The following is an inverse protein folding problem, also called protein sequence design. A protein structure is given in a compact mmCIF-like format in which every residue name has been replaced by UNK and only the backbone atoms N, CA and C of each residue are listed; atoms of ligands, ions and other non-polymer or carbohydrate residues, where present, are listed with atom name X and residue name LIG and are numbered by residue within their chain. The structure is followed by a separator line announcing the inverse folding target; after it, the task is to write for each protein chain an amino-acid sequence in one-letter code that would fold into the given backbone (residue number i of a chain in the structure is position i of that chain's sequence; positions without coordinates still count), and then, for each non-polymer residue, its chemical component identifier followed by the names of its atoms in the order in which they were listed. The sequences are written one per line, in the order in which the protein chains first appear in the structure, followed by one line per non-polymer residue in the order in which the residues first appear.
data_IF_206909784116
#
_entry.id   IF_206909784116
#
_cell.length_a   1.000
_cell.length_b   1.000
_cell.length_c   1.000
_cell.angle_alpha   90.00
_cell.angle_beta   90.00
_cell.angle_gamma   90.00
#
_symmetry.space_group_name_H-M   'P 1'
#
loop_
_entity.id
_entity.type
_entity.pdbx_description
1 polymer ?
#
# COMPACT_ATOMS: atom_id res chain seq x y z
N UNK A 1 24.92 27.23 14.44
CA UNK A 1 23.75 27.52 14.89
C UNK A 1 22.87 27.22 13.97
N UNK A 2 22.51 27.15 13.30
CA UNK A 2 20.93 26.06 13.23
C UNK A 2 21.34 24.64 12.49
N UNK A 3 21.82 23.58 13.34
CA UNK A 3 20.90 22.65 13.17
C UNK A 3 20.18 21.94 11.46
N UNK A 4 20.98 20.68 11.75
CA UNK A 4 20.52 19.58 10.22
C UNK A 4 19.17 19.24 10.23
N UNK A 5 18.63 20.04 9.58
CA UNK A 5 17.03 19.34 9.57
C UNK A 5 16.49 18.37 8.92
N UNK A 6 17.11 17.37 8.86
CA UNK A 6 17.71 15.89 8.75
C UNK A 6 16.97 14.93 9.55
N UNK A 7 16.23 16.08 11.00
CA UNK A 7 15.57 15.52 11.98
C UNK A 7 14.08 14.41 11.20
N UNK A 8 14.58 13.15 11.25
CA UNK A 8 13.14 12.49 11.24
C UNK A 8 12.22 12.09 10.78
N UNK A 9 12.13 12.63 9.59
CA UNK A 9 10.87 12.26 8.86
C UNK A 9 10.48 10.76 8.19
N UNK A 10 9.61 10.19 9.35
CA UNK A 10 8.67 8.91 9.68
C UNK A 10 8.63 8.83 7.83
N UNK A 11 8.85 7.71 7.36
CA UNK A 11 7.83 7.49 6.00
C UNK A 11 6.46 7.88 5.65
N UNK A 12 6.43 9.21 5.07
CA UNK A 12 5.54 10.18 4.83
C UNK A 12 4.05 8.82 4.40
N UNK A 13 4.08 8.12 3.80
CA UNK A 13 2.80 7.05 3.83
C UNK A 13 3.07 6.21 5.33
N UNK A 14 1.97 6.00 5.94
CA UNK A 14 1.57 4.90 6.72
C UNK A 14 2.24 3.13 6.17
N UNK A 15 2.16 2.66 7.16
CA UNK A 15 2.12 1.26 6.80
C UNK A 15 1.34 0.82 5.66
N UNK A 16 1.45 -0.16 4.46
CA UNK A 16 0.53 -0.81 3.64
C UNK A 16 -0.46 -1.52 4.39
N UNK A 17 -1.65 -1.62 4.61
CA UNK A 17 -2.47 -2.51 5.07
C UNK A 17 -2.50 -3.94 4.78
N UNK A 18 -2.57 -4.66 5.96
CA UNK A 18 -2.89 -6.14 5.20
C UNK A 18 -3.94 -6.80 4.51
N UNK A 19 -4.05 -7.51 3.64
CA UNK A 19 -4.90 -8.06 2.98
C UNK A 19 -5.35 -9.47 3.34
N UNK A 20 -6.31 -9.95 3.65
CA UNK A 20 -6.83 -11.64 3.18
C UNK A 20 -6.19 -11.94 1.67
N UNK A 21 -5.32 -13.40 2.21
CA UNK A 21 -5.47 -14.03 0.88
C UNK A 21 -4.39 -12.90 0.16
N UNK A 22 -3.01 -12.43 0.79
CA UNK A 22 -2.58 -11.83 -0.17
C UNK A 22 -1.12 -11.83 1.13
N UNK A 23 0.00 -11.43 -0.18
CA UNK A 23 1.23 -11.80 0.78
C UNK A 23 1.84 -10.56 1.25
N UNK A 24 2.30 -10.20 2.44
CA UNK A 24 2.25 -8.93 3.26
C UNK A 24 3.05 -8.34 2.30
N UNK A 25 2.92 -6.76 2.48
CA UNK A 25 3.68 -6.30 1.51
C UNK A 25 5.24 -5.28 2.63
N UNK A 26 6.25 -4.99 1.81
CA UNK A 26 7.43 -5.35 2.51
C UNK A 26 7.36 -3.91 3.36
N UNK A 27 7.91 -4.08 4.52
CA UNK A 27 8.17 -2.55 5.21
C UNK A 27 9.18 -1.60 4.99
N UNK A 28 9.09 -1.19 3.63
CA UNK A 28 9.85 -0.53 2.70
C UNK A 28 9.47 0.99 3.48
N UNK A 29 9.99 1.82 3.12
CA UNK A 29 9.71 3.56 3.36
C UNK A 29 9.04 3.85 2.19
N UNK A 30 7.69 4.58 2.44
CA UNK A 30 7.30 4.87 0.71
C UNK A 30 6.76 6.36 0.43
N UNK A 31 6.97 7.18 -0.04
CA UNK A 31 6.60 7.92 -0.53
C UNK A 31 5.58 8.52 -0.78
N UNK A 32 4.78 9.10 -0.82
CA UNK A 32 3.75 10.09 -1.43
C UNK A 32 3.39 9.44 -2.64
N UNK A 33 2.16 9.35 -3.78
CA UNK A 33 2.18 9.14 -4.65
C UNK A 33 2.75 7.55 -4.98
N UNK A 34 3.47 6.80 -4.28
CA UNK A 34 4.12 5.93 -4.56
C UNK A 34 2.74 4.94 -4.67
N UNK A 35 2.80 3.62 -5.52
CA UNK A 35 1.94 2.82 -5.84
C UNK A 35 2.43 0.93 -5.36
N UNK A 36 1.57 0.37 -4.88
CA UNK A 36 1.69 -1.25 -4.19
C UNK A 36 0.89 -1.79 -5.13
N UNK A 37 1.45 -3.05 -5.35
CA UNK A 37 0.20 -4.15 -6.13
C UNK A 37 0.66 -5.22 -5.48
N UNK A 38 -0.82 -5.59 -4.47
CA UNK A 38 -0.71 -7.05 -3.47
C UNK A 38 -0.62 -8.18 -4.61
N UNK A 39 0.14 -9.53 -4.32
CA UNK A 39 -0.17 -10.93 -5.06
C UNK A 39 -0.71 -11.47 -4.01
N UNK A 40 -1.57 -12.61 -4.83
CA UNK A 40 -2.20 -13.40 -3.99
C UNK A 40 -1.04 -14.32 -3.10
N UNK A 41 -1.73 -14.83 -2.09
CA UNK A 41 -0.81 -16.49 -1.50
C UNK A 41 -0.72 -17.18 -2.68
N UNK A 42 0.29 -18.21 -2.65
CA UNK A 42 0.45 -19.70 -3.28
C UNK A 42 -0.69 -20.32 -3.38
N UNK A 43 -1.30 -20.64 -4.36
CA UNK A 43 -2.59 -21.33 -4.52
C UNK A 43 -3.67 -20.39 -4.93
N UNK A 44 -3.76 -18.71 -4.86
CA UNK A 44 -4.87 -17.97 -4.94
C UNK A 44 -4.23 -16.85 -6.52
N UNK A 45 -5.69 -16.71 -7.11
CA UNK A 45 -5.16 -15.91 -8.37
C UNK A 45 -6.30 -14.83 -7.79
N UNK A 46 -5.66 -13.67 -8.40
CA UNK A 46 -6.83 -12.10 -8.57
C UNK A 46 -8.19 -12.55 -9.52
N UNK A 47 -9.15 -12.32 -8.86
CA UNK A 47 -10.83 -12.06 -9.74
C UNK A 47 -10.52 -11.23 -10.42
N UNK A 48 -11.13 -11.81 -11.83
CA UNK A 48 -11.31 -11.02 -13.16
C UNK A 48 -11.70 -9.35 -12.35
N UNK A 49 -11.86 -8.58 -12.98
CA UNK A 49 -12.43 -7.31 -12.76
C UNK A 49 -12.34 -6.64 -11.54
N UNK A 50 -11.73 -7.25 -10.39
CA UNK A 50 -10.90 -6.40 -9.32
C UNK A 50 -9.57 -5.75 -9.72
N UNK A 51 -9.45 -4.62 -8.42
CA UNK A 51 -7.71 -4.09 -8.77
C UNK A 51 -6.96 -4.76 -7.24
N UNK A 52 -5.61 -5.09 -7.71
CA UNK A 52 -4.93 -5.06 -6.85
C UNK A 52 -3.78 -4.33 -6.19
N UNK A 53 -4.53 -2.84 -7.13
CA UNK A 53 -3.42 -1.73 -6.98
C UNK A 53 -4.07 -0.49 -6.03
N UNK A 54 -2.85 -0.09 -4.70
CA UNK A 54 -3.62 1.00 -3.96
C UNK A 54 -1.97 2.22 -4.29
N UNK A 55 -2.62 2.65 -3.66
CA UNK A 55 -1.61 4.67 -4.21
C UNK A 55 -2.31 5.27 -3.11
N UNK A 56 -0.73 5.61 -2.65
CA UNK A 56 -0.58 6.73 -1.01
C UNK A 56 -0.93 7.90 -1.63
N UNK A 57 -1.87 8.45 -1.35
CA UNK A 57 -2.58 10.21 -1.46
C UNK A 57 -2.04 10.54 -0.31
N UNK A 58 -1.96 11.96 -0.61
CA UNK A 58 -1.96 13.36 0.32
C UNK A 58 -3.25 13.65 -0.08
N UNK A 59 -4.18 13.64 1.27
CA UNK A 59 -5.48 13.95 1.68
C UNK A 59 -5.37 15.30 2.21
N UNK A 60 -6.46 16.26 1.71
CA UNK A 60 -5.85 17.77 1.80
C UNK A 60 -6.43 18.21 2.81
N UNK A 61 -6.74 17.35 4.38
CA UNK A 61 -6.83 17.22 5.62
C UNK A 61 -5.27 16.66 6.56
N UNK A 62 -4.14 16.53 5.98
CA UNK A 62 -3.37 16.39 6.67
C UNK A 62 -2.97 15.14 7.15
N UNK A 63 -3.33 14.56 5.99
CA UNK A 63 -3.10 12.65 6.70
C UNK A 63 -3.13 11.67 5.26
N UNK A 64 -1.94 11.28 5.04
CA UNK A 64 -1.58 10.58 3.88
C UNK A 64 -2.52 9.02 4.10
N UNK A 65 -2.48 8.86 2.40
CA UNK A 65 -3.88 7.18 2.83
C UNK A 65 -3.28 6.49 1.87
N UNK A 66 -3.79 4.98 1.98
CA UNK A 66 -3.62 4.22 1.23
C UNK A 66 -4.54 4.24 0.43
N UNK A 67 -5.38 5.11 -0.74
CA UNK A 67 -6.65 5.11 -1.53
C UNK A 67 -6.47 3.86 -2.31
N UNK A 68 -7.66 2.80 -2.45
CA UNK A 68 -8.18 1.79 -3.67
C UNK A 68 -8.72 2.38 -4.03
N UNK A 69 -8.57 1.75 -5.66
CA UNK A 69 -9.67 2.11 -6.64
C UNK A 69 -10.86 0.75 -6.78
N UNK A 70 -10.31 0.12 -6.65
CA UNK A 70 -11.40 -1.69 -6.49
C UNK A 70 -10.75 -2.49 -5.42
N UNK A 71 -12.17 -3.05 -4.80
CA UNK A 71 -11.75 -4.51 -3.95
C UNK A 71 -11.29 -5.44 -4.47
N UNK A 72 -9.90 -6.31 -4.43
CA UNK A 72 -9.20 -6.94 -4.69
C UNK A 72 -10.08 -8.65 -3.77
N UNK A 73 -10.14 -9.45 -4.59
CA UNK A 73 -10.50 -10.66 -4.33
C UNK A 73 -9.50 -11.49 -5.14
N UNK A 74 -9.01 -12.25 -3.87
CA UNK A 74 -8.28 -13.99 -4.10
C UNK A 74 -9.27 -14.72 -4.34
N UNK A 75 -9.34 -15.57 -5.31
CA UNK A 75 -9.78 -16.60 -5.26
C UNK A 75 -8.72 -18.45 -5.87
N UNK A 76 -9.07 -19.09 -4.62
CA UNK A 76 -8.16 -20.50 -5.10
C UNK A 76 -8.67 -21.12 -6.50
N UNK A 77 -7.00 -21.29 -7.08
CA UNK A 77 -7.30 -21.89 -8.10
C UNK A 77 -6.62 -23.20 -7.90
N UNK A 78 -7.45 -24.11 -8.43
CA UNK A 78 -7.23 -25.63 -8.68
C UNK A 78 -6.16 -25.97 -10.15
#
# INVERSE_FOLDING_TARGET
MLISLLDNIGCPCPDIPSRDLTTPPSRECRQINSTFRYSCVDGYVRKAGTSNRVKCEKHSFDTDTWIRLMLLHCLFKE
#
